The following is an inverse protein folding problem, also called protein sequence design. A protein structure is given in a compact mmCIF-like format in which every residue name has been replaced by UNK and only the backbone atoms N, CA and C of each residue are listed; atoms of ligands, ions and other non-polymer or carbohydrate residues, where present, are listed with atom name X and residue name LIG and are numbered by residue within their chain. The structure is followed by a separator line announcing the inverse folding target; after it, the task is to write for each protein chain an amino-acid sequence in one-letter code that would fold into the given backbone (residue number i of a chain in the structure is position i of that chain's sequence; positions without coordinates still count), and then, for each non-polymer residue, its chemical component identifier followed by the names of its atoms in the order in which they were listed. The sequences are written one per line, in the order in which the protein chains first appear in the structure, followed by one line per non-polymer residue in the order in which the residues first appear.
data_IF_291500908603
#
_entry.id   IF_291500908603
#
_cell.length_a   1.000
_cell.length_b   1.000
_cell.length_c   1.000
_cell.angle_alpha   90.00
_cell.angle_beta   90.00
_cell.angle_gamma   90.00
#
_symmetry.space_group_name_H-M   'P 1'
#
loop_
_entity.id
_entity.type
_entity.pdbx_description
1 polymer ?
#
# COMPACT_ATOMS: atom_id res chain seq x y z
N UNK A 1 -21.87 10.56 40.71
CA UNK A 1 -21.10 9.46 40.63
C UNK A 1 -21.77 8.93 39.63
N UNK A 2 -22.81 9.38 38.59
CA UNK A 2 -23.28 9.07 36.94
C UNK A 2 -22.08 9.67 36.39
N UNK A 3 -21.80 10.76 36.17
CA UNK A 3 -20.96 11.30 35.24
C UNK A 3 -19.21 10.62 35.07
N UNK A 4 -19.00 10.38 36.43
CA UNK A 4 -17.88 9.30 36.46
C UNK A 4 -18.27 8.42 35.60
N UNK A 5 -19.11 7.67 35.97
CA UNK A 5 -19.48 5.97 35.31
C UNK A 5 -19.44 6.39 33.80
N UNK A 6 -20.26 7.72 33.29
CA UNK A 6 -20.30 7.60 31.58
C UNK A 6 -19.02 8.34 31.19
N UNK A 7 -17.81 8.64 32.02
CA UNK A 7 -16.67 8.98 31.49
C UNK A 7 -15.93 7.51 31.02
N UNK A 8 -15.82 6.87 32.04
CA UNK A 8 -15.28 5.99 32.08
C UNK A 8 -15.67 4.74 30.64
N UNK A 9 -16.65 4.69 30.64
CA UNK A 9 -17.63 3.59 29.90
C UNK A 9 -17.06 4.57 28.20
N UNK A 10 -17.19 5.89 28.48
CA UNK A 10 -16.61 6.36 26.72
C UNK A 10 -15.44 6.32 26.66
N UNK A 11 -14.20 6.43 27.81
CA UNK A 11 -12.95 6.11 27.45
C UNK A 11 -12.55 4.42 26.90
N UNK A 12 -13.49 3.88 27.73
CA UNK A 12 -13.43 2.10 27.64
C UNK A 12 -13.77 1.98 25.86
N UNK A 13 -14.84 2.50 25.37
CA UNK A 13 -15.03 2.72 23.90
C UNK A 13 -14.43 2.96 23.10
N UNK A 14 -13.63 4.42 23.46
CA UNK A 14 -12.87 5.22 22.59
C UNK A 14 -11.39 3.89 22.13
N UNK A 15 -11.06 3.33 23.39
CA UNK A 15 -9.55 2.35 23.49
C UNK A 15 -10.10 1.45 22.84
N UNK A 16 -11.45 0.29 22.39
CA UNK A 16 -11.51 -0.69 22.19
C UNK A 16 -11.61 -0.15 20.62
N UNK A 17 -12.26 0.99 19.97
CA UNK A 17 -12.28 1.17 18.64
C UNK A 17 -10.80 1.32 18.33
N UNK A 18 -9.48 2.22 19.04
CA UNK A 18 -8.62 1.93 18.99
C UNK A 18 -7.48 0.73 18.17
N UNK A 19 -7.89 -0.23 18.88
CA UNK A 19 -7.46 -1.63 19.24
C UNK A 19 -8.33 -2.04 17.91
N UNK A 20 -9.58 -1.83 18.00
CA UNK A 20 -10.07 -2.65 16.71
C UNK A 20 -9.56 -2.17 15.04
N UNK A 21 -9.31 -0.49 15.37
CA UNK A 21 -8.94 -0.04 14.03
C UNK A 21 -7.27 -0.73 13.71
N UNK A 22 -6.54 -1.27 15.08
CA UNK A 22 -4.89 -1.34 14.67
C UNK A 22 -4.95 -2.72 13.84
N UNK A 23 -5.92 -3.85 14.84
CA UNK A 23 -5.67 -5.11 14.67
C UNK A 23 -6.47 -5.52 12.89
N UNK A 24 -7.22 -4.51 12.80
CA UNK A 24 -7.72 -4.19 11.20
C UNK A 24 -7.05 -4.01 10.31
N UNK A 25 -5.91 -3.30 10.63
CA UNK A 25 -4.75 -2.72 9.90
C UNK A 25 -3.48 -3.77 10.01
N UNK A 26 -3.42 -4.15 10.97
CA UNK A 26 -2.58 -5.37 10.56
C UNK A 26 -2.58 -6.56 10.03
N UNK A 27 -4.21 -6.87 9.66
CA UNK A 27 -4.71 -7.77 9.56
C UNK A 27 -4.89 -7.46 8.24
N UNK A 28 -4.81 -6.36 7.41
CA UNK A 28 -4.73 -6.03 5.49
C UNK A 28 -3.00 -6.36 5.55
N UNK A 29 -2.40 -5.74 6.22
CA UNK A 29 -0.72 -5.70 6.48
C UNK A 29 -0.56 -7.17 5.59
N UNK A 30 -0.84 -8.32 6.93
CA UNK A 30 -0.67 -9.71 6.77
C UNK A 30 -0.82 -10.07 5.28
N UNK A 31 -2.28 -10.36 4.95
CA UNK A 31 -2.39 -10.59 3.52
C UNK A 31 -1.81 -10.01 2.51
N UNK A 32 -1.57 -8.44 2.32
CA UNK A 32 -0.95 -7.59 1.44
C UNK A 32 0.87 -8.22 1.28
N UNK A 33 1.18 -8.44 2.36
CA UNK A 33 2.76 -8.68 2.84
C UNK A 33 2.99 -10.45 1.74
N UNK A 34 1.51 -11.10 2.36
CA UNK A 34 1.82 -12.20 1.70
C UNK A 34 1.65 -12.08 0.42
N UNK A 35 0.82 -11.73 -0.54
CA UNK A 35 0.58 -11.42 -1.55
C UNK A 35 1.71 -10.85 -2.28
N UNK A 36 2.35 -9.86 -1.97
CA UNK A 36 3.70 -8.88 -2.57
C UNK A 36 4.71 -10.12 -2.36
N UNK A 37 5.24 -10.63 -1.43
CA UNK A 37 6.16 -11.93 -1.19
C UNK A 37 5.92 -12.58 -2.44
N UNK A 38 4.73 -13.84 -2.46
CA UNK A 38 4.43 -14.13 -3.86
C UNK A 38 4.06 -13.68 -5.04
N UNK A 39 4.29 -12.60 -5.45
CA UNK A 39 4.32 -11.94 -6.61
C UNK A 39 5.78 -12.18 -7.43
N UNK A 40 5.72 -12.62 -8.24
CA UNK A 40 6.22 -13.07 -9.33
C UNK A 40 6.86 -14.93 -9.50
N UNK A 41 6.11 -15.54 -8.69
CA UNK A 41 6.36 -16.52 -8.26
C UNK A 41 5.45 -17.72 -9.66
N UNK A 42 6.04 -18.42 -10.36
CA UNK A 42 6.09 -19.25 -11.39
C UNK A 42 6.05 -20.62 -11.60
N UNK A 43 6.99 -21.30 -10.06
CA UNK A 43 7.55 -22.52 -10.56
C UNK A 43 7.96 -23.03 -11.63
N UNK A 44 7.60 -24.31 -12.01
CA UNK A 44 8.06 -24.45 -13.13
C UNK A 44 7.39 -24.47 -14.30
N UNK A 45 6.31 -23.46 -14.34
CA UNK A 45 5.06 -23.27 -15.48
C UNK A 45 5.38 -22.37 -16.54
N UNK A 46 6.30 -21.46 -16.47
CA UNK A 46 6.63 -20.71 -17.43
C UNK A 46 5.94 -19.51 -17.28
N UNK A 47 4.62 -19.02 -16.66
CA UNK A 47 4.13 -18.20 -16.91
C UNK A 47 5.07 -16.60 -16.75
N UNK A 48 4.52 -15.51 -16.80
CA UNK A 48 5.24 -14.26 -16.98
C UNK A 48 4.55 -13.67 -15.63
N UNK A 49 4.95 -13.40 -14.27
CA UNK A 49 4.08 -13.18 -13.01
C UNK A 49 5.33 -11.85 -12.73
N UNK A 50 4.48 -11.06 -11.96
CA UNK A 50 5.33 -9.98 -11.37
C UNK A 50 3.96 -8.90 -11.01
N UNK A 51 4.40 -7.52 -10.83
CA UNK A 51 3.71 -6.51 -10.94
C UNK A 51 3.06 -5.85 -12.09
N UNK A 52 1.92 -6.00 -12.25
CA UNK A 52 1.44 -5.52 -13.74
C UNK A 52 0.32 -4.64 -13.41
N UNK A 53 0.30 -3.74 -12.54
CA UNK A 53 0.03 -2.28 -12.55
C UNK A 53 0.91 -1.78 -11.13
N UNK A 54 1.49 -0.83 -11.29
CA UNK A 54 2.03 0.01 -10.13
C UNK A 54 1.85 1.60 -10.33
N UNK A 55 0.70 1.60 -9.27
CA UNK A 55 -0.16 2.65 -9.49
C UNK A 55 -0.70 3.15 -7.74
N UNK A 56 -0.34 4.40 -7.65
CA UNK A 56 -0.35 5.21 -6.00
C UNK A 56 -1.53 4.60 -5.26
N UNK A 57 -2.61 4.68 -5.96
CA UNK A 57 -3.66 3.98 -5.20
C UNK A 57 -4.44 2.63 -5.33
N UNK A 58 -3.51 2.06 -6.32
CA UNK A 58 -3.96 0.65 -7.15
C UNK A 58 -2.78 0.02 -7.16
N UNK A 59 -2.64 -1.56 -6.84
CA UNK A 59 -1.22 -2.42 -6.90
C UNK A 59 -2.27 -3.78 -7.76
N UNK A 60 -1.69 -3.92 -8.99
CA UNK A 60 -2.04 -5.42 -9.29
C UNK A 60 -0.60 -6.13 -9.56
N UNK A 61 -0.60 -7.14 -8.88
CA UNK A 61 0.39 -8.33 -9.21
C UNK A 61 -0.33 -9.87 -9.37
N UNK A 62 0.73 -10.64 -9.85
CA UNK A 62 0.26 -11.98 -10.54
C UNK A 62 1.70 -12.54 -10.23
N UNK A 63 0.61 -14.46 -10.07
CA UNK A 63 1.88 -15.52 -9.58
C UNK A 63 0.57 -16.81 -10.28
N UNK A 64 1.93 -17.56 -9.78
CA UNK A 64 1.09 -18.91 -10.80
C UNK A 64 0.89 -19.82 -9.86
N UNK A 65 -0.08 -20.01 -9.24
CA UNK A 65 -0.22 -20.74 -8.32
C UNK A 65 -0.74 -22.60 -8.86
N UNK A 66 -1.45 -22.54 -9.84
CA UNK A 66 -2.37 -23.22 -11.34
C UNK A 66 -3.49 -23.20 -10.85
N UNK A 67 -4.72 -24.04 -11.77
CA UNK A 67 -5.94 -24.27 -11.66
C UNK A 67 -7.36 -23.69 -10.39
N UNK A 68 -6.51 -22.65 -9.88
CA UNK A 68 -7.73 -22.62 -8.36
C UNK A 68 -7.74 -23.58 -7.73
N UNK A 69 -7.00 -25.17 -7.42
CA UNK A 69 -6.98 -25.98 -6.98
C UNK A 69 -5.66 -26.15 -5.96
N UNK A 70 -6.19 -26.75 -4.26
CA UNK A 70 -5.22 -26.08 -3.57
C UNK A 70 -3.74 -27.68 -3.57
N UNK A 71 -4.16 -27.75 -4.58
CA UNK A 71 -3.13 -29.47 -5.11
C UNK A 71 -3.26 -29.28 -6.72
N UNK A 72 -2.94 -27.84 -7.28
CA UNK A 72 -2.51 -27.63 -8.63
C UNK A 72 -1.09 -27.30 -8.50
N UNK A 73 -0.43 -27.98 -9.41
CA UNK A 73 1.05 -27.63 -9.83
C UNK A 73 0.57 -25.88 -10.84
N UNK A 74 1.69 -25.34 -10.97
CA UNK A 74 2.05 -24.13 -11.44
C UNK A 74 1.43 -24.54 -13.15
N UNK A 75 0.49 -24.18 -14.18
CA UNK A 75 0.69 -24.44 -15.42
C UNK A 75 0.52 -23.17 -16.33
N UNK A 76 0.98 -22.54 -16.21
CA UNK A 76 2.00 -22.02 -17.03
C UNK A 76 1.46 -20.46 -17.22
N UNK A 77 -0.12 -20.08 -16.40
CA UNK A 77 -0.29 -18.84 -16.55
C UNK A 77 -0.75 -17.99 -15.42
N UNK A 78 -1.90 -17.16 -15.37
CA UNK A 78 -1.98 -16.23 -14.50
C UNK A 78 -3.33 -15.71 -14.28
N UNK A 79 -4.63 -16.47 -14.96
CA UNK A 79 -5.12 -16.10 -15.30
C UNK A 79 -6.44 -16.76 -14.22
N UNK A 80 -6.26 -17.45 -13.21
CA UNK A 80 -6.93 -18.30 -12.45
C UNK A 80 -7.22 -17.60 -10.84
N UNK A 81 -7.95 -18.12 -10.32
CA UNK A 81 -8.69 -17.90 -9.25
C UNK A 81 -7.88 -18.03 -8.31
N UNK A 82 -6.85 -16.24 -7.93
CA UNK A 82 -6.10 -16.46 -6.42
C UNK A 82 -4.63 -15.98 -7.65
N UNK A 83 -4.76 -16.14 -8.49
CA UNK A 83 -3.12 -15.92 -9.11
C UNK A 83 -2.82 -14.44 -9.88
N UNK A 84 -4.48 -13.58 -9.59
CA UNK A 84 -4.47 -12.40 -10.48
C UNK A 84 -5.02 -11.04 -9.66
N UNK A 85 -4.33 -10.83 -8.23
CA UNK A 85 -4.24 -10.12 -7.11
C UNK A 85 -4.11 -8.49 -7.71
N UNK A 86 -5.88 -7.77 -7.33
CA UNK A 86 -5.52 -6.54 -7.20
C UNK A 86 -6.11 -5.91 -5.95
N UNK A 87 -5.35 -5.05 -5.43
CA UNK A 87 -5.31 -4.44 -4.24
C UNK A 87 -5.84 -2.85 -4.48
N UNK A 88 -6.90 -1.94 -3.58
CA UNK A 88 -7.72 -0.94 -4.29
C UNK A 88 -8.94 -0.15 -3.15
N UNK A 89 -8.92 1.10 -2.73
CA UNK A 89 -9.88 1.52 -2.11
C UNK A 89 -11.36 0.92 -2.99
N UNK A 90 -12.29 1.00 -1.76
CA UNK A 90 -13.35 0.76 -2.66
C UNK A 90 -14.54 1.32 -1.27
N UNK A 91 -15.45 1.89 -2.03
CA UNK A 91 -16.74 1.95 -0.91
C UNK A 91 -17.98 1.15 -1.24
N UNK A 92 -18.71 0.36 -0.09
CA UNK A 92 -20.06 -0.18 0.18
C UNK A 92 -20.43 -0.17 1.19
N UNK A 93 -21.72 0.32 0.99
CA UNK A 93 -22.08 0.49 2.14
C UNK A 93 -22.18 1.87 3.08
N UNK A 94 -21.90 3.02 1.97
CA UNK A 94 -21.49 4.26 2.78
C UNK A 94 -19.91 4.05 3.22
N UNK A 95 -19.08 2.73 3.49
CA UNK A 95 -17.96 3.00 4.26
C UNK A 95 -17.03 2.46 3.42
N UNK A 96 -15.90 2.95 3.40
CA UNK A 96 -14.69 2.98 2.50
C UNK A 96 -13.69 1.74 3.06
N UNK A 97 -13.60 0.82 2.15
CA UNK A 97 -12.99 -0.90 2.36
C UNK A 97 -11.62 -0.79 1.53
N UNK A 98 -10.50 -1.18 2.29
CA UNK A 98 -9.76 -1.76 1.31
C UNK A 98 -10.13 -3.49 0.72
N UNK A 99 -9.80 -3.37 -0.59
CA UNK A 99 -10.52 -4.72 -1.42
C UNK A 99 -9.02 -5.12 -1.91
N UNK A 100 -9.30 -6.41 -2.00
CA UNK A 100 -8.57 -7.25 -2.92
C UNK A 100 -9.44 -8.20 -3.53
N UNK A 101 -9.26 -7.93 -4.85
CA UNK A 101 -9.81 -9.02 -5.87
C UNK A 101 -8.83 -9.62 -6.52
N UNK A 102 -9.27 -11.47 -6.62
CA UNK A 102 -8.52 -12.23 -6.62
C UNK A 102 -7.91 -12.98 -8.21
N UNK A 103 -8.96 -12.17 -9.08
CA UNK A 103 -9.74 -12.00 -10.58
C UNK A 103 -9.14 -11.43 -11.36
N UNK A 104 -9.01 -11.39 -12.37
CA UNK A 104 -8.98 -10.16 -13.67
C UNK A 104 -10.59 -9.38 -13.57
N UNK A 105 -11.06 -10.28 -13.74
CA UNK A 105 -13.10 -9.71 -13.71
C UNK A 105 -13.68 -9.87 -12.71
N UNK A 106 -12.74 -10.14 -11.55
CA UNK A 106 -13.75 -10.74 -10.44
C UNK A 106 -13.87 -9.38 -9.60
N UNK A 107 -14.84 -9.37 -8.32
CA UNK A 107 -15.40 -8.19 -7.54
C UNK A 107 -14.36 -7.98 -6.28
N UNK A 108 -14.53 -6.96 -5.56
CA UNK A 108 -13.49 -6.73 -4.65
C UNK A 108 -13.85 -7.20 -2.79
N UNK A 109 -12.94 -7.84 -2.55
CA UNK A 109 -13.55 -8.56 -1.29
C UNK A 109 -12.96 -7.61 0.24
N UNK A 110 -13.52 -7.40 0.80
CA UNK A 110 -12.90 -6.89 2.07
C UNK A 110 -12.36 -7.49 2.83
N UNK A 111 -10.86 -6.61 2.71
CA UNK A 111 -9.88 -7.25 3.43
C UNK A 111 -9.92 -6.40 5.00
N UNK A 112 -9.89 -4.98 5.00
CA UNK A 112 -10.08 -4.33 5.99
C UNK A 112 -11.59 -3.02 5.67
N UNK A 113 -11.93 -2.60 7.15
CA UNK A 113 -12.97 -1.48 6.58
C UNK A 113 -12.37 -0.53 7.70
N UNK A 114 -13.45 0.66 7.44
CA UNK A 114 -12.88 1.91 7.38
C UNK A 114 -11.46 2.27 6.80
N UNK A 115 -11.11 2.55 5.86
CA UNK A 115 -10.20 3.10 5.28
C UNK A 115 -10.52 4.09 4.76
N UNK A 116 -9.82 4.99 5.27
CA UNK A 116 -10.04 6.73 4.94
C UNK A 116 -8.92 6.79 3.59
N UNK A 117 -7.58 6.20 3.40
CA UNK A 117 -6.63 6.34 1.90
C UNK A 117 -5.79 5.05 2.29
N UNK A 118 -5.51 5.00 0.97
CA UNK A 118 -4.07 3.80 0.53
C UNK A 118 -3.19 4.36 -0.89
N UNK A 119 -2.17 4.15 -0.45
CA UNK A 119 -1.13 5.04 -0.82
C UNK A 119 0.25 3.51 -1.16
N UNK A 120 1.14 3.81 -2.35
CA UNK A 120 2.10 2.92 -2.93
C UNK A 120 3.17 3.75 -3.30
N UNK A 121 4.25 3.03 -3.03
CA UNK A 121 5.23 3.82 -3.71
C UNK A 121 6.36 2.21 -4.17
N UNK A 122 7.31 2.51 -5.01
CA UNK A 122 8.00 1.48 -4.89
C UNK A 122 9.34 1.80 -5.32
N UNK A 123 10.38 0.75 -5.16
CA UNK A 123 11.96 0.81 -5.10
C UNK A 123 11.83 -0.56 -6.28
N UNK A 124 13.08 0.14 -7.02
CA UNK A 124 12.91 -0.39 -8.41
C UNK A 124 14.79 -0.56 -8.51
N UNK A 125 15.36 -1.37 -9.51
CA UNK A 125 16.26 -2.02 -10.11
C UNK A 125 16.70 -1.52 -11.27
N UNK A 126 17.21 -0.29 -12.13
CA UNK A 126 16.70 0.18 -13.19
C UNK A 126 17.83 0.06 -13.76
N UNK A 127 19.39 0.33 -13.11
CA UNK A 127 20.70 -0.50 -13.91
C UNK A 127 21.04 -1.76 -13.85
N UNK A 128 20.39 -2.42 -13.42
CA UNK A 128 20.58 -4.36 -13.92
C UNK A 128 21.82 -4.36 -13.61
N UNK A 129 22.65 -3.38 -12.33
CA UNK A 129 23.74 -4.21 -11.89
C UNK A 129 23.56 -5.84 -11.77
N UNK A 130 24.84 -6.54 -12.04
CA UNK A 130 25.08 -7.89 -12.24
C UNK A 130 24.65 -8.16 -10.23
N UNK A 131 24.24 -7.54 -9.16
CA UNK A 131 24.02 -7.98 -8.09
C UNK A 131 22.38 -7.96 -7.89
N UNK A 132 21.45 -6.84 -8.79
CA UNK A 132 20.47 -7.15 -8.40
C UNK A 132 19.56 -6.39 -7.60
N UNK A 133 20.09 -5.50 -7.01
CA UNK A 133 20.42 -4.36 -5.95
C UNK A 133 19.29 -3.23 -6.20
N UNK A 134 18.83 -2.91 -4.95
CA UNK A 134 17.92 -1.99 -5.28
C UNK A 134 18.69 -0.47 -5.93
N UNK A 135 18.30 0.25 -6.48
CA UNK A 135 18.87 1.29 -6.99
C UNK A 135 18.92 2.35 -5.28
N UNK A 136 19.89 3.37 -5.32
CA UNK A 136 20.44 4.34 -4.48
C UNK A 136 20.70 5.36 -5.03
N UNK A 137 20.20 6.46 -4.31
CA UNK A 137 20.89 7.50 -3.78
C UNK A 137 22.24 7.82 -4.33
N UNK A 138 22.78 9.17 -3.93
CA UNK A 138 24.30 9.27 -3.89
C UNK A 138 24.28 9.31 -2.32
N UNK A 139 23.76 9.35 -1.41
CA UNK A 139 23.41 9.46 -0.15
C UNK A 139 23.08 8.04 0.17
N UNK A 140 23.12 6.63 -0.35
CA UNK A 140 22.94 5.68 -0.06
C UNK A 140 21.58 5.25 0.33
N UNK A 141 20.55 6.00 0.05
CA UNK A 141 18.89 5.86 0.23
C UNK A 141 18.25 4.97 -1.38
N UNK A 142 17.02 4.44 -0.41
CA UNK A 142 16.34 3.69 -1.61
C UNK A 142 15.32 5.00 -2.23
N UNK A 143 15.56 4.88 -3.58
CA UNK A 143 14.15 5.29 -4.20
C UNK A 143 13.01 4.77 -3.67
N UNK A 144 12.24 5.64 -3.18
CA UNK A 144 10.49 5.30 -3.22
C UNK A 144 9.82 6.14 -4.37
N UNK A 145 9.67 5.46 -5.32
CA UNK A 145 8.90 6.45 -6.59
C UNK A 145 7.80 5.88 -6.71
N UNK A 146 7.44 6.72 -7.89
CA UNK A 146 6.13 6.98 -8.50
C UNK A 146 6.29 6.66 -10.13
N UNK A 147 5.51 6.12 -10.85
CA UNK A 147 5.66 6.12 -12.13
C UNK A 147 4.95 7.23 -12.71
N UNK A 148 6.25 8.37 -13.55
CA UNK A 148 4.91 9.15 -13.99
C UNK A 148 4.62 8.59 -15.44
N UNK A 149 3.18 8.75 -15.89
CA UNK A 149 2.99 7.84 -16.91
C UNK A 149 3.19 8.78 -18.16
N UNK A 150 3.21 9.85 -18.05
CA UNK A 150 3.77 10.87 -19.59
C UNK A 150 5.05 10.86 -19.99
N UNK A 151 5.82 10.12 -19.22
CA UNK A 151 7.90 10.59 -19.62
C UNK A 151 7.89 8.98 -19.21
N UNK A 152 7.21 8.05 -18.45
CA UNK A 152 7.88 6.45 -18.16
C UNK A 152 9.05 6.72 -16.96
N UNK A 153 9.65 8.23 -15.91
CA UNK A 153 10.17 8.32 -15.16
C UNK A 153 9.85 7.98 -14.26
N UNK A 154 10.64 7.58 -13.30
CA UNK A 154 10.49 7.50 -11.72
C UNK A 154 10.48 8.81 -10.90
N UNK A 155 9.75 9.37 -10.12
CA UNK A 155 9.68 10.56 -9.62
C UNK A 155 10.36 10.30 -8.08
N UNK A 156 11.05 10.25 -7.50
CA UNK A 156 11.16 10.15 -6.11
C UNK A 156 10.36 11.01 -5.23
N UNK A 157 9.45 10.16 -4.11
CA UNK A 157 8.51 11.12 -3.33
C UNK A 157 9.48 11.94 -1.87
N UNK A 158 10.70 11.72 -1.57
CA UNK A 158 11.44 12.23 -0.58
C UNK A 158 12.41 13.25 -1.15
N UNK A 159 11.89 14.32 -1.50
CA UNK A 159 12.28 15.56 -2.30
C UNK A 159 13.12 16.42 -1.49
N UNK A 160 13.32 16.35 -0.06
CA UNK A 160 14.01 16.99 0.55
C UNK A 160 15.17 16.37 1.17
N UNK A 161 15.37 15.20 0.57
CA UNK A 161 16.92 13.96 0.85
C UNK A 161 16.69 14.01 2.14
N UNK A 162 15.81 13.81 3.20
CA UNK A 162 15.92 13.19 4.59
C UNK A 162 15.75 11.73 4.93
N UNK A 163 15.04 10.83 3.67
CA UNK A 163 15.04 9.81 4.49
C UNK A 163 13.65 9.50 4.65
N UNK A 164 12.36 10.34 4.95
CA UNK A 164 11.29 10.20 5.25
C UNK A 164 10.34 10.73 4.25
N UNK A 165 9.46 10.15 3.24
CA UNK A 165 8.75 10.48 2.51
C UNK A 165 7.25 11.01 3.60
N UNK A 166 7.49 12.47 3.84
CA UNK A 166 6.85 13.09 4.60
C UNK A 166 6.05 14.59 4.03
N UNK A 167 5.05 15.43 5.06
CA UNK A 167 4.62 16.76 4.56
C UNK A 167 5.24 17.49 4.41
N UNK A 168 6.70 17.64 4.91
CA UNK A 168 7.93 18.18 4.43
C UNK A 168 8.23 18.26 3.02
N UNK A 169 8.43 16.86 2.34
CA UNK A 169 8.15 16.65 0.98
C UNK A 169 7.51 17.42 -0.08
N UNK A 170 6.28 18.29 0.38
CA UNK A 170 5.23 19.02 -0.32
C UNK A 170 5.74 20.36 -0.19
N UNK A 171 6.97 21.00 -1.42
CA UNK A 171 7.46 21.68 -1.26
C UNK A 171 6.24 23.36 -1.86
N UNK A 172 5.35 23.22 -2.07
CA UNK A 172 4.29 24.09 -2.84
C UNK A 172 3.24 24.06 -1.78
N UNK A 173 3.00 23.02 -1.06
CA UNK A 173 1.93 23.41 0.43
C UNK A 173 0.64 22.75 -0.34
N UNK A 174 0.20 22.36 -1.54
CA UNK A 174 -0.86 21.96 -2.26
C UNK A 174 -1.23 20.97 -1.96
N UNK A 175 -0.82 19.86 -0.94
CA UNK A 175 -1.40 18.39 -0.18
C UNK A 175 -0.63 17.53 -1.08
N UNK A 176 0.01 17.31 -2.18
CA UNK A 176 0.53 16.53 -3.03
C UNK A 176 2.13 16.88 -3.15
N UNK A 177 2.92 15.58 -3.13
CA UNK A 177 4.26 15.36 -3.30
C UNK A 177 4.42 15.31 -4.50
N UNK A 178 4.89 16.23 -5.99
CA UNK A 178 4.75 16.27 -7.12
C UNK A 178 5.89 14.95 -7.64
N UNK A 179 7.28 14.74 -6.43
CA UNK A 179 8.47 13.98 -6.43
C UNK A 179 8.92 14.59 -7.75
N UNK A 180 10.56 14.24 -7.10
CA UNK A 180 11.89 14.78 -8.43
C UNK A 180 12.30 13.59 -9.11
N UNK A 181 12.18 14.12 -10.17
CA UNK A 181 12.63 12.92 -11.41
C UNK A 181 13.92 12.47 -11.05
N UNK A 182 14.08 11.00 -10.93
CA UNK A 182 15.54 10.21 -10.54
C UNK A 182 16.38 9.96 -12.01
N UNK A 183 15.68 10.42 -13.25
CA UNK A 183 16.30 10.67 -14.32
C UNK A 183 16.37 8.95 -14.74
N UNK A 184 15.87 7.90 -13.88
CA UNK A 184 15.66 6.56 -14.08
C UNK A 184 14.76 5.84 -15.36
N UNK A 185 14.65 4.99 -15.73
CA UNK A 185 13.91 4.45 -16.56
C UNK A 185 13.82 3.16 -16.38
N UNK A 186 12.59 2.67 -15.74
CA UNK A 186 12.66 1.24 -15.15
C UNK A 186 11.31 0.43 -15.19
N UNK A 187 11.42 -0.55 -15.92
CA UNK A 187 9.76 -1.54 -16.53
C UNK A 187 9.29 -2.11 -15.02
N UNK A 188 7.77 -2.58 -15.10
CA UNK A 188 7.30 -2.94 -13.79
C UNK A 188 8.09 -4.48 -13.09
N UNK A 189 9.18 -5.16 -14.43
CA UNK A 189 9.51 -6.44 -13.92
C UNK A 189 10.86 -5.90 -13.30
N UNK A 190 11.31 -4.92 -12.80
CA UNK A 190 12.61 -4.22 -12.49
C UNK A 190 12.13 -3.61 -10.81
N UNK A 191 10.62 -3.84 -10.85
CA UNK A 191 10.29 -3.48 -9.07
C UNK A 191 10.99 -4.72 -7.87
N UNK A 192 11.39 -4.27 -6.81
CA UNK A 192 12.02 -4.79 -6.24
C UNK A 192 11.20 -4.96 -4.53
N UNK A 193 10.46 -3.33 -4.70
CA UNK A 193 9.96 -3.28 -3.48
C UNK A 193 9.44 -2.78 -3.43
N UNK A 194 8.26 -2.62 -2.66
CA UNK A 194 6.56 -1.92 -1.97
C UNK A 194 6.54 -1.24 -1.25
N UNK A 195 6.20 0.31 -0.82
CA UNK A 195 6.04 0.68 0.48
C UNK A 195 4.66 1.40 0.38
N UNK A 196 4.10 0.81 1.07
CA UNK A 196 2.71 0.97 1.36
C UNK A 196 2.17 1.64 2.70
N UNK A 197 0.90 2.63 2.70
CA UNK A 197 0.33 3.48 3.61
C UNK A 197 -1.09 3.57 3.20
N UNK A 198 -1.61 2.67 4.24
CA UNK A 198 -2.86 2.20 4.68
C UNK A 198 -3.48 3.41 5.96
N UNK A 199 -4.45 4.40 6.01
CA UNK A 199 -4.96 5.22 6.78
C UNK A 199 -6.36 4.90 7.21
N UNK A 200 -6.38 4.20 8.29
CA UNK A 200 -7.67 3.93 8.79
C UNK A 200 -8.23 4.68 10.14
N UNK A 201 -9.75 4.64 10.21
CA UNK A 201 -10.70 6.00 11.02
C UNK A 201 -11.35 4.61 11.80
N UNK A 202 -11.54 5.00 13.09
CA UNK A 202 -12.67 4.76 13.66
C UNK A 202 -14.12 5.16 13.50
N UNK A 203 -14.86 3.99 13.44
CA UNK A 203 -16.18 3.37 12.62
C UNK A 203 -16.57 4.76 13.47
N UNK A 204 -16.57 5.23 14.68
CA UNK A 204 -17.78 6.28 15.16
C UNK A 204 -16.72 7.27 16.02
N UNK A 205 -17.61 8.86 15.65
CA UNK A 205 -17.24 9.80 16.25
C UNK A 205 -16.83 9.94 17.76
N UNK A 206 -15.92 10.66 18.37
CA UNK A 206 -15.32 10.30 19.63
C UNK A 206 -15.44 12.12 19.82
N UNK A 207 -16.80 12.07 20.28
CA UNK A 207 -17.42 13.37 21.52
C UNK A 207 -16.24 14.23 22.39
N UNK A 208 -16.21 15.63 21.62
CA UNK A 208 -15.11 16.60 21.80
C UNK A 208 -13.51 15.79 21.54
N UNK A 209 -13.26 15.49 20.74
CA UNK A 209 -12.27 15.14 19.53
C UNK A 209 -12.42 15.75 18.33
N UNK A 210 -10.77 16.11 17.42
CA UNK A 210 -11.22 16.65 16.60
C UNK A 210 -9.56 16.44 15.90
N UNK A 211 -9.82 15.77 14.84
CA UNK A 211 -8.31 15.05 14.42
C UNK A 211 -7.79 16.30 13.55
N UNK A 212 -6.64 16.44 13.78
CA UNK A 212 -5.62 18.31 13.43
C UNK A 212 -4.26 17.65 12.79
N UNK A 213 -4.10 16.36 12.84
CA UNK A 213 -3.15 15.42 12.35
C UNK A 213 -3.12 15.34 10.77
N UNK A 214 -1.59 15.98 10.43
CA UNK A 214 -1.06 15.69 8.68
C UNK A 214 -1.19 14.17 9.00
N UNK A 215 -0.98 13.13 7.99
CA UNK A 215 -0.85 12.25 7.76
C UNK A 215 -0.41 11.77 5.97
N UNK A 216 0.77 11.52 6.17
CA UNK A 216 1.22 11.28 4.83
C UNK A 216 0.80 10.08 3.91
N UNK A 217 0.35 10.00 2.83
CA UNK A 217 0.13 8.41 2.26
C UNK A 217 0.34 8.45 1.14
N UNK A 218 1.51 7.51 0.48
CA UNK A 218 1.61 7.89 -0.99
C UNK A 218 2.80 9.79 -1.23
N UNK A 219 1.96 9.88 -2.32
CA UNK A 219 2.36 11.19 -2.47
C UNK A 219 1.44 12.61 -1.93
N UNK A 220 0.32 11.67 -1.39
CA UNK A 220 -0.95 12.83 -0.73
C UNK A 220 -0.72 12.84 0.84
N UNK A 221 -0.94 14.20 0.97
CA UNK A 221 -1.09 14.54 2.57
C UNK A 221 -2.71 14.58 2.90
N UNK A 222 -3.16 13.40 3.37
CA UNK A 222 -4.33 13.77 4.17
C UNK A 222 -4.75 14.60 5.24
N UNK A 223 -5.89 15.75 5.32
CA UNK A 223 -6.24 16.17 6.62
C UNK A 223 -7.30 15.52 6.91
N UNK A 224 -7.62 14.93 7.87
CA UNK A 224 -9.42 14.61 8.35
C UNK A 224 -10.27 15.62 8.72
N UNK A 225 -9.78 16.46 9.43
CA UNK A 225 -10.04 17.66 10.12
C UNK A 225 -11.52 16.96 10.97
N UNK A 226 -12.10 15.74 10.91
CA UNK A 226 -13.11 15.37 11.77
C UNK A 226 -12.80 14.83 13.15
N UNK A 227 -14.24 14.14 14.11
CA UNK A 227 -14.22 13.58 14.94
C UNK A 227 -13.98 12.12 15.07
N UNK A 228 -13.26 11.67 13.72
CA UNK A 228 -13.08 10.42 13.86
C UNK A 228 -11.16 10.06 14.29
N UNK A 229 -10.88 9.53 15.16
CA UNK A 229 -9.56 9.01 15.50
C UNK A 229 -8.98 8.20 14.24
N UNK A 230 -7.97 8.86 13.65
CA UNK A 230 -6.96 8.40 12.42
C UNK A 230 -5.39 7.39 12.79
N UNK A 231 -5.83 6.57 12.08
CA UNK A 231 -3.74 5.85 12.29
C UNK A 231 -3.27 5.07 11.07
N UNK A 232 -2.30 5.43 11.01
CA UNK A 232 -1.31 5.38 9.80
C UNK A 232 -0.57 4.20 9.82
N UNK A 233 -0.87 3.30 9.11
CA UNK A 233 0.12 2.08 9.27
C UNK A 233 1.04 2.17 8.31
N UNK A 234 2.58 1.93 7.97
CA UNK A 234 2.99 2.31 6.33
C UNK A 234 4.36 0.82 7.01
N UNK A 235 4.02 -0.22 5.93
CA UNK A 235 5.29 -0.91 5.89
C UNK A 235 6.04 -1.12 4.43
N UNK A 236 7.34 -1.59 4.64
CA UNK A 236 7.82 -1.54 3.58
C UNK A 236 8.40 -3.54 3.15
N UNK A 237 7.66 -3.66 1.82
CA UNK A 237 7.60 -5.03 1.72
C UNK A 237 8.74 -4.93 0.46
N UNK A 238 9.96 -6.46 0.73
CA UNK A 238 10.54 -6.46 -0.55
C UNK A 238 9.48 -7.62 -1.18
N UNK A 239 10.34 -7.71 -2.66
CA UNK A 239 9.79 -8.74 -3.53
C UNK A 239 10.64 -10.35 -3.67
N UNK A 240 10.35 -10.91 -3.16
CA UNK A 240 11.01 -11.87 -3.05
C UNK A 240 11.33 -13.08 -4.64
N UNK A 241 10.42 -13.13 -5.23
CA UNK A 241 10.48 -14.09 -6.33
C UNK A 241 10.66 -12.91 -7.64
N UNK A 242 10.53 -11.76 -7.61
CA UNK A 242 10.98 -10.61 -8.36
C UNK A 242 12.53 -10.20 -8.44
N UNK A 243 13.97 -10.99 -7.99
CA UNK A 243 15.08 -10.46 -7.96
C UNK A 243 15.44 -10.04 -6.72
N UNK A 244 15.51 -10.99 -5.81
CA UNK A 244 16.57 -10.58 -4.22
C UNK A 244 17.05 -11.79 -3.74
#
# INVERSE_FOLDING_TARGET
MFSAFSSQNQSYIAQEQVVAMQQNLRAAFTVLERDLRMAGFVGDGGATAGIAEAGEGRLRLTYDLGNGTPSGNPDGDVLDNGEHITYGVYSSGGVNKLGRKVLAGGNYQPVAENISALGFAYAFDADFDSENQIDRGADGRVYWGIINPLDNHWYDLDVNDDGDISPADDLDGDGLITGQDTGLVASLDQIRGVRAWLLAETAIEARDFRETNLFQVGSRTVKPNNQKRHRLLTATIFCRNLGL
#
